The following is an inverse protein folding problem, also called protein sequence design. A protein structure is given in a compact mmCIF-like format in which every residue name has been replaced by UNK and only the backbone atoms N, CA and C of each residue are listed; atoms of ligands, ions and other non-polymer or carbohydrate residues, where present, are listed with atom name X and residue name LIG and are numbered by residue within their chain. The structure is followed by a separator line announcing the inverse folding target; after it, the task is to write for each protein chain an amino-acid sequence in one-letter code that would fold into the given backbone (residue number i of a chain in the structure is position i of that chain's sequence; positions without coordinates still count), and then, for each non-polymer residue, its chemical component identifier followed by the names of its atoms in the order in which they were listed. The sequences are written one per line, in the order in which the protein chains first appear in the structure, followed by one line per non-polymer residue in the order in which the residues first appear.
data_IF_131224345608
#
_entry.id   IF_131224345608
#
_cell.length_a   1.000
_cell.length_b   1.000
_cell.length_c   1.000
_cell.angle_alpha   90.00
_cell.angle_beta   90.00
_cell.angle_gamma   90.00
#
_symmetry.space_group_name_H-M   'P 1'
#
loop_
_entity.id
_entity.type
_entity.pdbx_description
1 polymer ?
#
# COMPACT_ATOMS: atom_id res chain seq x y z
N UNK A 1 17.39 15.71 10.40
CA UNK A 1 17.24 15.84 8.93
C UNK A 1 16.20 14.10 8.83
N UNK A 2 15.00 14.82 7.98
CA UNK A 2 14.11 13.50 7.48
C UNK A 2 14.36 13.48 6.19
N UNK A 3 14.67 11.82 6.67
CA UNK A 3 14.05 10.99 5.35
C UNK A 3 13.67 10.33 5.24
N UNK A 4 13.04 10.59 3.49
CA UNK A 4 11.94 10.04 2.63
C UNK A 4 12.61 8.64 1.58
N UNK A 5 11.88 7.89 1.65
CA UNK A 5 12.00 6.68 0.61
C UNK A 5 10.71 6.68 -0.20
N UNK A 6 10.66 5.84 -1.16
CA UNK A 6 9.90 5.68 -2.47
C UNK A 6 10.57 4.56 -2.80
N UNK A 7 9.60 3.35 -2.60
CA UNK A 7 10.13 2.52 -3.23
C UNK A 7 8.59 1.41 -3.35
N UNK A 8 9.01 0.92 -4.78
CA UNK A 8 7.71 -0.31 -4.74
C UNK A 8 8.03 -1.89 -4.40
N UNK A 9 9.30 -1.73 -3.75
CA UNK A 9 9.74 -3.19 -3.11
C UNK A 9 9.29 -3.09 -2.05
N UNK A 10 7.95 -3.31 -1.47
CA UNK A 10 7.21 -3.76 -0.17
C UNK A 10 8.40 -4.65 0.99
N UNK A 11 9.42 -5.32 1.14
CA UNK A 11 9.91 -6.07 2.04
C UNK A 11 11.04 -4.92 2.03
N UNK A 12 11.31 -3.79 1.21
CA UNK A 12 12.55 -3.13 1.67
C UNK A 12 12.13 -1.77 2.20
N UNK A 13 10.60 -1.45 1.46
CA UNK A 13 9.84 -0.55 2.60
C UNK A 13 9.21 -0.36 3.43
N UNK A 14 9.04 -1.53 4.23
CA UNK A 14 8.42 -1.79 5.62
C UNK A 14 9.67 -2.63 6.68
N UNK A 15 10.89 -2.81 6.36
CA UNK A 15 12.23 -3.34 6.91
C UNK A 15 12.06 -2.06 8.49
N UNK A 16 12.07 -2.61 9.45
CA UNK A 16 12.49 -1.89 10.83
C UNK A 16 10.90 -0.71 11.03
N UNK A 17 9.50 -0.81 9.87
CA UNK A 17 8.93 0.03 10.21
C UNK A 17 8.19 -0.37 11.75
N UNK A 18 7.97 0.77 12.62
CA UNK A 18 7.43 0.83 13.76
C UNK A 18 5.79 0.60 13.63
N UNK A 19 5.34 1.73 12.68
CA UNK A 19 3.92 1.78 12.33
C UNK A 19 3.91 1.59 10.88
N UNK A 20 3.03 0.43 10.16
CA UNK A 20 2.17 0.49 8.60
C UNK A 20 1.20 1.54 8.55
N UNK A 21 0.76 1.86 7.98
CA UNK A 21 -0.45 2.46 7.38
C UNK A 21 -0.60 2.13 5.78
N UNK A 22 -2.22 2.23 5.68
CA UNK A 22 -2.88 2.05 4.21
C UNK A 22 -4.33 2.30 4.55
N UNK A 23 -4.64 2.99 3.36
CA UNK A 23 -5.79 4.14 3.28
C UNK A 23 -6.65 2.80 2.07
N UNK A 24 -7.80 2.69 1.81
CA UNK A 24 -8.68 2.39 0.87
C UNK A 24 -8.08 3.01 -0.46
N UNK A 25 -8.22 1.56 -1.31
CA UNK A 25 -7.75 2.02 -2.41
C UNK A 25 -8.68 2.81 -3.76
N UNK A 26 -9.85 2.71 -3.52
CA UNK A 26 -10.88 3.49 -3.79
C UNK A 26 -11.84 4.30 -2.60
N UNK A 27 -11.93 5.62 -3.18
CA UNK A 27 -12.15 6.66 -2.49
C UNK A 27 -13.45 6.53 -2.63
N UNK A 28 -14.43 7.31 -1.85
CA UNK A 28 -15.75 7.66 -1.84
C UNK A 28 -16.20 8.52 -3.32
N UNK A 29 -16.93 8.43 -3.46
CA UNK A 29 -17.52 9.08 -5.20
C UNK A 29 -16.92 8.46 -6.18
N UNK A 30 -15.50 7.62 -6.47
CA UNK A 30 -14.94 7.23 -7.55
C UNK A 30 -16.21 5.97 -8.04
N UNK A 31 -15.83 6.44 -9.59
CA UNK A 31 -16.92 5.49 -10.39
C UNK A 31 -16.34 3.82 -10.06
N UNK A 32 -17.24 2.72 -9.84
CA UNK A 32 -17.08 1.31 -10.36
C UNK A 32 -16.60 0.81 -10.94
N UNK A 33 -15.97 1.50 -11.87
CA UNK A 33 -15.23 0.87 -13.35
C UNK A 33 -13.89 1.23 -13.19
N UNK A 34 -13.17 1.92 -11.68
CA UNK A 34 -11.68 2.30 -11.23
C UNK A 34 -11.25 0.89 -10.39
N UNK A 35 -11.98 0.40 -9.64
CA UNK A 35 -11.84 -1.22 -9.05
C UNK A 35 -10.86 -1.43 -9.84
N UNK A 36 -11.73 -2.35 -10.44
CA UNK A 36 -10.63 -3.23 -11.40
C UNK A 36 -9.22 -3.27 -11.45
N UNK A 37 -8.77 -1.83 -11.87
CA UNK A 37 -7.56 -1.23 -11.95
C UNK A 37 -6.86 -1.02 -11.23
N UNK A 38 -7.51 -0.52 -10.03
CA UNK A 38 -6.83 -0.07 -8.72
C UNK A 38 -6.43 -1.83 -8.01
N UNK A 39 -7.49 -2.38 -8.15
CA UNK A 39 -7.02 -4.07 -7.15
C UNK A 39 -5.99 -4.51 -8.30
N UNK A 40 -6.13 -4.69 -9.49
CA UNK A 40 -4.46 -4.99 -10.39
C UNK A 40 -3.57 -4.04 -9.56
N UNK A 41 -3.51 -3.07 -9.60
CA UNK A 41 -2.23 -2.45 -9.33
C UNK A 41 -1.89 -2.52 -7.83
N UNK A 42 -2.88 -2.73 -7.41
CA UNK A 42 -2.65 -2.01 -5.35
C UNK A 42 -2.97 -3.59 -4.70
N UNK A 43 -2.95 -4.22 -5.28
CA UNK A 43 -2.96 -5.97 -4.60
C UNK A 43 -2.07 -6.50 -4.36
N UNK A 44 -0.49 -6.71 -4.63
CA UNK A 44 0.18 -6.39 -3.64
C UNK A 44 1.02 -5.85 -2.29
N UNK A 45 0.37 -4.49 -2.49
CA UNK A 45 0.57 -3.75 -1.38
C UNK A 45 -0.40 -3.62 -0.24
N UNK A 46 -1.27 -4.88 0.09
CA UNK A 46 -2.29 -5.10 0.57
C UNK A 46 -1.43 -5.13 2.16
N UNK A 47 -1.94 -4.50 3.04
CA UNK A 47 -1.29 -5.00 4.59
C UNK A 47 -1.85 -6.11 5.08
N UNK A 48 -0.67 -7.13 4.98
CA UNK A 48 -1.80 -8.20 5.53
C UNK A 48 -0.31 -9.13 6.69
N UNK A 49 -0.45 -10.37 7.31
CA UNK A 49 0.77 -11.04 8.14
C UNK A 49 1.80 -11.29 7.41
N UNK A 50 1.63 -11.61 6.57
CA UNK A 50 3.29 -11.49 5.42
C UNK A 50 3.56 -10.40 5.40
N UNK A 51 2.69 -8.81 5.19
CA UNK A 51 3.64 -7.71 5.25
C UNK A 51 4.39 -7.48 7.07
N UNK A 52 3.50 -8.22 7.84
CA UNK A 52 4.10 -7.42 9.28
C UNK A 52 5.03 -8.38 9.47
N UNK A 53 5.54 -9.50 8.90
CA UNK A 53 6.50 -9.91 9.84
C UNK A 53 7.41 -10.05 8.89
#
# INVERSE_FOLDING_TARGET
MAEYTLTEDVAKGVEGADFIYTDVWVSMGEAKEKWAERIALLRDYQVNSKMMQ
#
